data_IF_388628282026
#
_entry.id   IF_388628282026
#
_cell.length_a   1.000
_cell.length_b   1.000
_cell.length_c   1.000
_cell.angle_alpha   90.00
_cell.angle_beta   90.00
_cell.angle_gamma   90.00
#
_symmetry.space_group_name_H-M   'P 1'
#
loop_
_entity.id
_entity.type
_entity.pdbx_description
1 polymer ?
#
# COMPACT_ATOMS: atom_id res chain seq x y z
N UNK A 1 -2.72 18.44 93.05
CA UNK A 1 -2.69 18.76 91.86
C UNK A 1 -1.23 19.05 91.48
N UNK A 2 -1.16 18.65 90.06
CA UNK A 2 -0.78 17.93 89.33
C UNK A 2 0.61 17.62 88.23
N UNK A 3 0.79 16.58 88.17
CA UNK A 3 1.27 15.80 87.33
C UNK A 3 3.10 15.91 86.88
N UNK A 4 4.00 15.30 87.58
CA UNK A 4 5.49 15.33 86.74
C UNK A 4 5.17 14.88 85.50
N UNK A 5 5.43 16.03 84.51
CA UNK A 5 6.14 15.28 83.10
C UNK A 5 6.82 14.23 82.53
N UNK A 6 6.90 13.23 82.56
CA UNK A 6 7.96 11.96 81.81
C UNK A 6 7.95 12.65 81.02
N UNK A 7 9.54 13.23 80.92
CA UNK A 7 10.47 13.56 79.60
C UNK A 7 11.02 12.37 79.31
N UNK A 8 10.51 11.37 78.70
CA UNK A 8 11.84 10.34 78.16
C UNK A 8 12.31 10.77 77.13
N UNK A 9 13.00 10.63 77.76
CA UNK A 9 15.29 11.13 76.88
C UNK A 9 14.61 10.25 75.87
N UNK A 10 14.57 10.47 74.44
CA UNK A 10 14.70 9.16 73.69
C UNK A 10 16.29 9.12 73.45
N UNK A 11 16.62 7.80 73.64
CA UNK A 11 17.93 6.98 73.50
C UNK A 11 18.84 7.25 72.53
N UNK A 12 19.87 7.52 72.60
CA UNK A 12 20.66 8.19 70.89
C UNK A 12 20.34 7.34 70.18
N UNK A 13 20.00 5.69 69.97
CA UNK A 13 19.39 5.03 69.28
C UNK A 13 18.18 5.49 68.25
N UNK A 14 17.77 5.96 69.02
CA UNK A 14 16.15 6.58 68.35
C UNK A 14 16.44 7.85 66.83
N UNK A 15 17.91 8.69 67.76
CA UNK A 15 17.98 9.82 66.68
C UNK A 15 18.87 9.06 65.37
N UNK A 16 19.76 8.09 65.87
CA UNK A 16 20.12 6.92 64.76
C UNK A 16 18.89 6.25 63.51
N UNK A 17 17.96 6.01 64.52
CA UNK A 17 16.64 5.26 63.67
C UNK A 17 16.30 6.24 63.04
N UNK A 18 16.02 7.51 63.01
CA UNK A 18 15.38 8.76 62.16
C UNK A 18 16.40 9.09 61.26
N UNK A 19 17.68 9.45 61.46
CA UNK A 19 18.71 9.96 60.63
C UNK A 19 18.78 8.47 59.11
N UNK A 20 18.39 7.51 59.64
CA UNK A 20 18.51 6.01 59.09
C UNK A 20 17.18 6.18 57.85
N UNK A 21 15.99 6.59 58.52
CA UNK A 21 15.07 6.58 57.88
C UNK A 21 14.90 7.41 56.79
N UNK A 22 15.44 8.61 57.00
CA UNK A 22 15.26 9.66 55.82
C UNK A 22 16.61 9.59 55.12
N UNK A 23 17.29 9.59 55.03
CA UNK A 23 18.40 8.72 54.25
C UNK A 23 17.73 7.68 52.93
N UNK A 24 17.28 6.38 53.70
CA UNK A 24 16.77 5.73 53.25
C UNK A 24 15.52 6.50 52.45
N UNK A 25 14.29 7.51 52.54
CA UNK A 25 13.27 7.97 52.18
C UNK A 25 13.75 9.25 50.98
N UNK A 26 15.39 9.42 51.39
CA UNK A 26 15.81 10.31 49.90
C UNK A 26 16.62 9.17 49.20
N UNK A 27 16.79 8.56 49.17
CA UNK A 27 17.69 7.74 48.28
C UNK A 27 16.54 7.13 47.36
N UNK A 28 15.01 6.51 48.13
CA UNK A 28 13.87 5.91 47.25
C UNK A 28 13.29 7.30 46.43
N UNK A 29 13.83 8.63 46.90
CA UNK A 29 12.90 9.49 46.56
C UNK A 29 13.67 9.67 44.88
N UNK A 30 15.52 9.95 45.20
CA UNK A 30 15.98 9.77 43.96
C UNK A 30 15.83 9.10 42.91
N UNK A 31 15.81 7.68 43.64
CA UNK A 31 15.92 6.35 42.81
C UNK A 31 14.36 6.88 42.03
N UNK A 32 13.61 6.67 42.48
CA UNK A 32 12.08 6.82 41.80
C UNK A 32 12.21 7.71 40.73
N UNK A 33 12.80 9.42 41.34
CA UNK A 33 12.73 10.83 40.61
C UNK A 33 13.32 10.43 39.19
N UNK A 34 14.94 9.33 39.24
CA UNK A 34 15.77 10.14 38.28
C UNK A 34 16.25 8.54 37.91
N UNK A 35 16.09 7.77 38.67
CA UNK A 35 17.01 6.41 37.99
C UNK A 35 15.73 5.65 36.76
N UNK A 36 14.64 5.58 37.42
CA UNK A 36 13.58 4.83 36.93
C UNK A 36 12.73 5.60 35.75
N UNK A 37 12.82 6.61 35.48
CA UNK A 37 12.27 7.34 34.52
C UNK A 37 13.49 7.40 33.36
N UNK A 38 14.83 7.59 33.51
CA UNK A 38 15.87 7.32 32.55
C UNK A 38 15.93 6.18 31.93
N UNK A 39 15.79 4.95 32.59
CA UNK A 39 15.74 3.89 31.89
C UNK A 39 13.84 4.01 31.20
N UNK A 40 13.26 4.16 31.60
CA UNK A 40 11.61 3.97 30.65
C UNK A 40 12.23 4.51 29.32
N UNK A 41 12.91 5.99 29.40
CA UNK A 41 12.89 6.70 28.43
C UNK A 41 14.10 6.13 27.28
N UNK A 42 14.86 5.08 27.71
CA UNK A 42 15.92 4.16 26.84
C UNK A 42 14.98 3.43 26.31
N UNK A 43 14.18 2.64 27.13
CA UNK A 43 13.21 1.57 26.24
C UNK A 43 12.47 2.37 25.26
N UNK A 44 12.15 2.72 25.55
CA UNK A 44 10.91 4.02 24.31
C UNK A 44 11.79 4.82 23.34
N UNK A 45 12.85 5.01 23.43
CA UNK A 45 13.43 5.37 22.41
C UNK A 45 13.99 4.39 21.41
N UNK A 46 14.70 3.22 22.16
CA UNK A 46 14.74 2.09 21.42
C UNK A 46 13.22 1.44 21.00
N UNK A 47 12.61 1.31 21.50
CA UNK A 47 11.20 0.58 20.38
C UNK A 47 10.78 1.58 19.75
N UNK A 48 11.40 3.35 19.34
CA UNK A 48 10.69 4.05 18.69
C UNK A 48 11.64 3.63 17.10
N UNK A 49 12.97 3.92 17.62
CA UNK A 49 14.12 3.29 16.64
C UNK A 49 13.63 2.72 15.73
N UNK A 50 13.57 1.05 16.46
CA UNK A 50 12.69 -0.22 16.12
C UNK A 50 11.69 0.04 15.07
N UNK A 51 10.36 0.82 15.31
CA UNK A 51 9.33 0.96 14.52
C UNK A 51 9.82 1.91 13.75
N UNK A 52 10.97 2.74 13.29
CA UNK A 52 11.34 3.54 12.37
C UNK A 52 12.05 2.79 11.19
N UNK A 53 12.63 2.03 11.72
CA UNK A 53 13.65 1.19 10.81
C UNK A 53 13.09 0.23 10.55
N UNK A 54 11.82 -0.97 10.91
CA UNK A 54 10.60 -1.64 10.28
C UNK A 54 10.02 -1.04 9.02
N UNK A 55 9.43 0.51 9.80
CA UNK A 55 8.80 1.32 8.38
C UNK A 55 9.99 1.26 7.22
N UNK A 56 10.69 1.97 7.24
CA UNK A 56 11.74 2.21 6.40
C UNK A 56 11.99 0.78 5.41
N UNK A 57 12.22 -0.14 6.18
CA UNK A 57 12.28 -1.82 5.41
C UNK A 57 10.95 -1.88 4.73
N UNK A 58 9.72 -1.54 4.85
CA UNK A 58 8.13 -2.13 4.70
C UNK A 58 8.58 -1.19 3.26
N UNK A 59 8.45 0.13 3.53
CA UNK A 59 8.80 0.94 2.10
C UNK A 59 9.81 0.98 1.06
N UNK A 60 10.70 0.73 1.67
CA UNK A 60 11.75 -0.54 1.09
C UNK A 60 11.78 -1.45 -0.08
N UNK A 61 10.81 -2.67 0.58
CA UNK A 61 9.89 -3.56 0.10
C UNK A 61 8.84 -3.22 -0.67
N UNK A 62 8.37 -2.43 -0.33
CA UNK A 62 7.10 -1.81 -1.73
C UNK A 62 7.42 -1.07 -2.67
N UNK A 63 8.51 -0.63 -2.26
CA UNK A 63 8.60 0.24 -3.56
C UNK A 63 9.41 -0.72 -4.52
N UNK A 64 10.01 -1.56 -4.06
CA UNK A 64 10.94 -2.62 -5.19
C UNK A 64 9.69 -3.50 -5.38
N UNK A 65 8.88 -3.89 -4.95
CA UNK A 65 7.26 -4.25 -6.06
C UNK A 65 7.17 -3.36 -6.82
N UNK A 66 6.83 -2.29 -6.65
CA UNK A 66 6.36 -1.41 -7.85
C UNK A 66 6.80 -1.74 -8.73
N UNK A 67 8.33 -1.31 -8.50
CA UNK A 67 9.49 -1.42 -9.69
C UNK A 67 9.14 -2.58 -10.18
N UNK A 68 9.02 -3.44 -9.94
CA UNK A 68 9.06 -5.08 -10.29
C UNK A 68 7.75 -5.07 -10.80
N UNK A 69 6.97 -4.54 -11.09
CA UNK A 69 5.20 -4.79 -11.25
C UNK A 69 5.61 -3.90 -12.35
N UNK A 70 5.52 -2.27 -12.63
CA UNK A 70 6.28 -1.51 -13.80
C UNK A 70 6.75 -2.40 -14.89
N UNK A 71 8.49 -2.88 -14.40
CA UNK A 71 9.17 -3.39 -15.18
C UNK A 71 8.08 -4.77 -16.20
N UNK A 72 7.46 -5.37 -15.21
CA UNK A 72 6.67 -6.55 -15.80
C UNK A 72 5.70 -5.85 -17.17
N UNK A 73 4.98 -4.70 -16.37
CA UNK A 73 4.05 -4.18 -17.05
C UNK A 73 4.31 -3.74 -18.48
N UNK A 74 5.57 -3.25 -18.34
CA UNK A 74 6.44 -2.32 -19.43
C UNK A 74 6.87 -3.73 -20.44
N UNK A 75 7.09 -4.64 -19.93
CA UNK A 75 7.50 -6.11 -20.96
C UNK A 75 6.34 -6.85 -21.55
N UNK A 76 5.10 -6.84 -20.70
CA UNK A 76 3.77 -7.10 -21.33
C UNK A 76 3.69 -6.22 -22.66
N UNK A 77 3.68 -4.85 -22.26
CA UNK A 77 3.28 -4.09 -23.33
C UNK A 77 4.26 -4.13 -24.51
N UNK A 78 5.17 -4.21 -23.95
CA UNK A 78 6.42 -4.29 -25.37
C UNK A 78 6.38 -5.39 -26.46
N UNK A 79 5.81 -7.00 -25.66
CA UNK A 79 5.19 -8.11 -26.29
C UNK A 79 3.95 -8.03 -27.22
N UNK A 80 3.15 -7.24 -26.00
CA UNK A 80 1.82 -7.22 -27.63
C UNK A 80 2.21 -5.90 -28.23
N UNK A 81 3.17 -5.45 -28.21
CA UNK A 81 3.91 -4.18 -29.38
C UNK A 81 4.30 -5.22 -29.92
N UNK A 82 5.30 -5.86 -30.32
CA UNK A 82 5.98 -7.37 -30.56
C UNK A 82 4.87 -8.08 -31.85
N UNK A 83 3.68 -8.37 -31.31
CA UNK A 83 2.73 -9.29 -31.58
C UNK A 83 2.02 -8.46 -33.12
N UNK A 84 1.79 -7.41 -33.13
CA UNK A 84 1.19 -6.47 -33.87
C UNK A 84 -0.07 -6.55 -33.65
N UNK A 85 -0.46 -7.20 -32.47
CA UNK A 85 -2.03 -7.15 -31.61
C UNK A 85 -2.31 -6.29 -30.91
N UNK A 86 -2.51 -4.83 -31.35
CA UNK A 86 -3.26 -3.45 -30.74
C UNK A 86 -4.49 -3.91 -30.11
N UNK A 87 -4.97 -4.69 -28.76
CA UNK A 87 -5.84 -4.37 -27.76
C UNK A 87 -6.41 -3.31 -27.27
N UNK A 88 -7.30 -2.92 -28.46
CA UNK A 88 -8.42 -1.89 -27.94
C UNK A 88 -9.30 -1.86 -27.08
N UNK A 89 -9.50 -0.99 -26.42
CA UNK A 89 -10.67 -1.26 -24.98
C UNK A 89 -12.27 -1.52 -26.08
N UNK A 90 -13.00 -1.77 -24.73
CA UNK A 90 -14.08 -2.31 -25.44
C UNK A 90 -15.13 -1.54 -26.10
N UNK A 91 -15.03 -0.26 -25.29
CA UNK A 91 -15.37 1.38 -25.92
C UNK A 91 -15.16 1.76 -26.71
N UNK A 92 -14.25 1.16 -27.95
CA UNK A 92 -14.00 1.40 -28.93
C UNK A 92 -14.13 0.53 -30.03
N UNK A 93 -14.90 -0.39 -29.69
CA UNK A 93 -15.60 -2.02 -30.64
C UNK A 93 -16.20 -1.06 -31.80
N UNK A 94 -17.20 -0.47 -31.16
CA UNK A 94 -18.21 0.45 -31.85
C UNK A 94 -17.87 1.76 -32.70
N UNK A 95 -16.76 2.65 -32.42
CA UNK A 95 -15.71 3.43 -33.27
C UNK A 95 -15.11 2.38 -34.22
N UNK A 96 -14.77 1.52 -33.67
CA UNK A 96 -14.30 0.35 -35.28
C UNK A 96 -15.10 0.27 -36.32
N UNK A 97 -16.40 -0.50 -35.98
CA UNK A 97 -17.44 -0.45 -36.51
C UNK A 97 -18.51 0.82 -37.17
N UNK A 98 -18.17 2.13 -37.13
CA UNK A 98 -18.50 2.90 -37.81
C UNK A 98 -17.25 3.54 -38.67
N UNK A 99 -15.70 3.63 -38.21
CA UNK A 99 -14.84 3.49 -39.41
C UNK A 99 -15.04 2.01 -40.61
N UNK A 100 -15.36 0.67 -40.42
CA UNK A 100 -15.94 0.22 -41.51
C UNK A 100 -16.61 0.36 -41.99
N UNK A 101 -17.78 1.04 -41.16
CA UNK A 101 -19.12 1.45 -42.35
C UNK A 101 -18.91 2.31 -43.43
N UNK A 102 -17.68 3.53 -42.44
CA UNK A 102 -17.64 4.53 -43.23
C UNK A 102 -16.97 4.22 -44.43
N UNK A 103 -15.63 3.12 -44.50
CA UNK A 103 -14.53 2.71 -45.24
C UNK A 103 -15.45 1.83 -46.51
N UNK A 104 -16.42 1.07 -46.41
CA UNK A 104 -17.39 0.09 -46.87
C UNK A 104 -18.06 1.35 -47.59
N UNK A 105 -18.81 2.41 -47.29
CA UNK A 105 -19.64 3.83 -48.08
C UNK A 105 -18.89 4.39 -48.87
N UNK A 106 -17.10 4.68 -48.89
CA UNK A 106 -16.84 4.68 -49.40
C UNK A 106 -15.75 4.38 -50.38
N UNK A 107 -16.24 2.71 -50.71
CA UNK A 107 -15.68 1.77 -51.09
C UNK A 107 -16.90 1.65 -52.18
N UNK A 108 -18.19 2.12 -51.98
CA UNK A 108 -19.38 1.73 -52.65
C UNK A 108 -19.80 0.62 -53.02
N UNK A 109 -19.34 -0.40 -51.27
CA UNK A 109 -19.81 -1.68 -51.17
C UNK A 109 -21.52 -1.08 -49.76
N UNK A 110 -22.16 -2.02 -50.14
CA UNK A 110 -23.52 -1.84 -49.70
C UNK A 110 -23.75 -2.78 -48.47
N UNK A 111 -23.37 -2.46 -47.18
CA UNK A 111 -23.00 -3.19 -45.90
C UNK A 111 -24.77 -3.91 -45.65
N UNK A 112 -25.42 -4.78 -46.23
CA UNK A 112 -26.64 -4.98 -45.57
C UNK A 112 -26.78 -5.69 -44.58
N UNK A 113 -25.55 -5.95 -43.53
CA UNK A 113 -26.00 -6.53 -42.27
C UNK A 113 -24.67 -6.92 -41.44
N UNK A 114 -24.25 -6.26 -40.35
CA UNK A 114 -22.95 -6.71 -39.66
C UNK A 114 -23.62 -7.38 -38.04
N UNK A 115 -22.75 -8.83 -37.93
CA UNK A 115 -23.56 -9.62 -36.64
C UNK A 115 -22.01 -9.68 -36.05
N UNK A 116 -22.01 -9.48 -35.00
CA UNK A 116 -20.95 -9.76 -33.62
C UNK A 116 -21.07 -11.19 -33.97
N UNK A 117 -20.04 -12.32 -33.69
CA UNK A 117 -20.76 -13.63 -33.59
C UNK A 117 -20.07 -14.01 -32.41
N UNK A 118 -20.13 -15.11 -31.68
CA UNK A 118 -20.00 -15.52 -30.09
C UNK A 118 -18.16 -14.83 -29.81
N UNK A 119 -18.58 -14.11 -29.02
CA UNK A 119 -17.23 -14.04 -27.90
C UNK A 119 -16.21 -15.13 -28.08
N UNK A 120 -15.09 -15.07 -28.42
CA UNK A 120 -14.34 -16.70 -28.03
C UNK A 120 -13.10 -15.86 -26.81
N UNK A 121 -13.59 -16.58 -25.80
CA UNK A 121 -12.51 -15.87 -24.39
C UNK A 121 -11.31 -16.76 -24.68
N UNK A 122 -10.40 -15.82 -24.69
CA UNK A 122 -9.10 -16.44 -24.59
C UNK A 122 -8.42 -15.81 -22.89
N UNK A 123 -7.78 -16.93 -22.73
CA UNK A 123 -6.78 -16.35 -21.48
C UNK A 123 -6.46 -14.77 -20.82
N UNK A 124 -6.22 -14.20 -22.17
CA UNK A 124 -5.97 -12.76 -21.74
C UNK A 124 -6.63 -11.73 -22.69
N UNK A 125 -7.57 -11.87 -23.68
CA UNK A 125 -8.07 -11.65 -24.49
C UNK A 125 -9.04 -12.38 -24.80
N UNK A 126 -10.57 -11.35 -25.19
CA UNK A 126 -12.12 -11.81 -25.96
C UNK A 126 -11.64 -11.39 -27.39
N UNK A 127 -12.10 -12.63 -28.28
CA UNK A 127 -12.06 -12.17 -29.58
C UNK A 127 -13.26 -12.31 -29.93
N UNK A 128 -14.18 -11.08 -30.39
CA UNK A 128 -15.77 -11.02 -30.96
C UNK A 128 -15.23 -11.18 -32.35
N UNK A 129 -15.61 -12.48 -33.30
CA UNK A 129 -15.55 -12.08 -34.34
C UNK A 129 -16.51 -11.69 -35.38
N UNK A 130 -16.62 -10.07 -36.28
CA UNK A 130 -17.64 -9.84 -36.99
C UNK A 130 -17.69 -10.30 -38.42
N UNK A 131 -18.69 -10.79 -38.32
CA UNK A 131 -19.46 -11.57 -39.64
C UNK A 131 -19.71 -9.78 -40.45
N UNK A 132 -19.57 -9.70 -42.06
CA UNK A 132 -20.19 -8.92 -42.41
C UNK A 132 -20.60 -9.64 -43.35
N UNK A 133 -21.89 -8.74 -44.12
CA UNK A 133 -23.00 -9.48 -45.69
C UNK A 133 -22.57 -7.81 -46.31
N UNK A 134 -22.37 -7.93 -47.22
CA UNK A 134 -22.77 -6.89 -48.11
C UNK A 134 -22.41 -7.28 -49.66
N UNK A 135 -22.72 -6.32 -50.65
CA UNK A 135 -23.50 -6.26 -52.02
C UNK A 135 -22.45 -5.05 -52.67
N UNK A 136 -21.44 -5.30 -53.59
CA UNK A 136 -21.09 -4.63 -54.50
C UNK A 136 -20.32 -5.17 -56.01
N UNK A 137 -19.78 -4.33 -56.27
CA UNK A 137 -19.31 -4.25 -58.36
C UNK A 137 -17.94 -4.61 -57.66
N UNK A 138 -17.81 -5.96 -58.12
CA UNK A 138 -16.34 -6.55 -58.36
C UNK A 138 -15.25 -5.25 -58.90
N UNK A 139 -14.89 -4.26 -59.80
CA UNK A 139 -14.63 -3.58 -60.09
C UNK A 139 -14.02 -2.16 -59.05
N UNK A 140 -14.58 -2.27 -57.62
CA UNK A 140 -14.58 -1.38 -56.41
C UNK A 140 -13.70 -2.02 -55.48
N UNK A 141 -13.64 -3.54 -55.71
CA UNK A 141 -12.78 -3.88 -54.63
C UNK A 141 -11.13 -3.99 -54.77
N UNK A 142 -10.91 -3.69 -55.76
CA UNK A 142 -9.09 -3.75 -56.47
C UNK A 142 -8.60 -2.46 -55.95
#
# INVERSE_FOLDING_TARGET
>A
MTSPKLRKSLGPWAIDAVGALVLLMLTLGVYLGAVRPTLERRDAEATKRQEVEARRQELRRLSALLKQLENRSASVRKALAQTGLHLRGASEANRRLAEIAELATRSALKVDEIKPGKILGGEHFDVVPLGLNGSGRYAACV
#
